data_IF_254001925136
#
_entry.id   IF_254001925136
#
_cell.length_a   1.000
_cell.length_b   1.000
_cell.length_c   1.000
_cell.angle_alpha   90.00
_cell.angle_beta   90.00
_cell.angle_gamma   90.00
#
_symmetry.space_group_name_H-M   'P 1'
#
loop_
_entity.id
_entity.type
_entity.pdbx_description
1 polymer ?
2 polymer ?
3 polymer ?
4 non-polymer ?
5 non-polymer ?
6 water ?
#
loop_
_entity_poly.entity_id
_entity_poly.type
_entity_poly.pdbx_seq_one_letter_code
_entity_poly.pdbx_strand_id
2 'polydeoxyribonucleotide' '(DA)(DC)(DT)(DT)(DT)(DA)(DT)' ?
3 'polydeoxyribonucleotide' '(DA)(DT)(DA)(DA)(DA)(DG)(DT)(DA)(DT)(DA)(DG)(DT)(DG)(DT)(DG)' ?
#
# COMPACT_ATOMS: atom_id res chain seq x y z
N UNK A 1 -3.24 20.12 -0.20
CA UNK A 1 -2.74 18.95 0.55
C UNK A 1 -1.77 18.11 -0.30
N UNK A 2 -0.87 17.36 0.35
CA UNK A 2 0.10 16.51 -0.34
C UNK A 2 -0.41 15.08 -0.49
N UNK A 3 -0.14 14.48 -1.64
CA UNK A 3 -0.29 13.01 -1.83
C UNK A 3 0.76 12.35 -0.95
N UNK A 4 0.35 11.41 -0.12
CA UNK A 4 1.30 10.55 0.60
C UNK A 4 1.30 9.17 -0.06
N UNK A 5 2.44 8.73 -0.59
CA UNK A 5 2.61 7.34 -1.08
C UNK A 5 4.00 6.83 -0.72
N UNK A 6 4.10 5.66 -0.06
CA UNK A 6 5.40 5.26 0.35
C UNK A 6 5.39 3.76 0.62
N UNK A 7 6.39 2.95 0.14
CA UNK A 7 6.34 1.47 0.23
C UNK A 7 7.32 1.07 1.28
N UNK A 8 7.00 -0.07 1.86
CA UNK A 8 7.85 -0.77 2.80
C UNK A 8 7.90 -2.16 2.20
N UNK A 9 9.10 -2.76 2.24
CA UNK A 9 9.28 -4.10 1.73
C UNK A 9 8.84 -5.10 2.80
N UNK A 10 8.06 -6.07 2.38
CA UNK A 10 7.56 -7.12 3.27
C UNK A 10 8.21 -8.45 2.88
N UNK A 11 8.97 -9.07 3.80
CA UNK A 11 9.41 -10.44 3.71
C UNK A 11 8.41 -11.41 4.39
N UNK A 12 8.59 -12.71 4.21
CA UNK A 12 7.82 -13.68 4.94
C UNK A 12 7.65 -13.27 6.41
N UNK A 13 8.74 -12.85 7.03
CA UNK A 13 8.79 -12.65 8.49
C UNK A 13 7.99 -11.45 8.98
N UNK A 14 7.56 -10.56 8.09
CA UNK A 14 6.70 -9.46 8.56
C UNK A 14 5.33 -9.36 7.90
N UNK A 15 4.99 -10.33 7.05
CA UNK A 15 3.67 -10.37 6.51
C UNK A 15 2.64 -10.89 7.54
N UNK A 16 3.12 -11.58 8.58
CA UNK A 16 2.28 -12.08 9.66
C UNK A 16 1.68 -10.88 10.38
N UNK A 17 2.56 -10.00 10.85
CA UNK A 17 2.22 -8.77 11.57
C UNK A 17 1.39 -7.81 10.71
N UNK A 18 1.74 -7.68 9.42
CA UNK A 18 0.94 -6.87 8.46
C UNK A 18 -0.50 -7.43 8.34
N UNK A 19 -0.63 -8.77 8.30
CA UNK A 19 -1.94 -9.37 8.19
C UNK A 19 -2.75 -9.14 9.46
N UNK A 20 -2.12 -9.36 10.62
CA UNK A 20 -2.83 -9.17 11.89
C UNK A 20 -3.27 -7.74 12.09
N UNK A 21 -2.41 -6.79 11.71
CA UNK A 21 -2.71 -5.37 11.85
C UNK A 21 -3.83 -5.01 10.92
N UNK A 22 -3.67 -5.37 9.65
CA UNK A 22 -4.59 -4.87 8.63
C UNK A 22 -5.97 -5.47 8.76
N UNK A 23 -6.02 -6.71 9.19
CA UNK A 23 -7.29 -7.38 9.39
C UNK A 23 -7.85 -7.18 10.79
N UNK A 24 -7.18 -6.36 11.60
CA UNK A 24 -7.63 -6.11 12.96
C UNK A 24 -7.96 -7.41 13.69
N UNK A 25 -7.06 -8.38 13.62
CA UNK A 25 -7.29 -9.61 14.36
C UNK A 25 -6.86 -9.31 15.78
N UNK A 30 -6.35 -2.32 19.85
CA UNK A 30 -6.22 -2.01 21.26
C UNK A 30 -5.04 -1.06 21.58
N UNK A 31 -4.42 -0.54 20.52
CA UNK A 31 -3.52 0.65 20.52
C UNK A 31 -4.28 2.01 20.67
N UNK A 32 -3.65 3.02 21.31
CA UNK A 32 -4.25 4.33 21.62
C UNK A 32 -5.04 4.98 20.47
N UNK A 33 -4.49 4.91 19.24
CA UNK A 33 -5.12 5.53 18.04
C UNK A 33 -6.06 4.68 17.22
N UNK A 34 -6.26 3.42 17.56
CA UNK A 34 -7.34 2.68 16.89
C UNK A 34 -8.64 2.91 17.65
N UNK A 35 -9.70 3.32 16.94
CA UNK A 35 -11.01 3.42 17.60
C UNK A 35 -11.80 2.13 17.29
N UNK A 36 -11.94 1.24 18.27
CA UNK A 36 -12.59 -0.07 17.92
C UNK A 36 -14.04 -0.03 17.44
N UNK A 37 -14.79 1.02 17.80
CA UNK A 37 -16.14 1.22 17.27
C UNK A 37 -16.16 1.53 15.77
N UNK A 38 -15.05 2.05 15.24
CA UNK A 38 -14.96 2.38 13.83
C UNK A 38 -14.39 1.25 12.93
N UNK A 39 -13.94 0.16 13.55
CA UNK A 39 -13.18 -0.90 12.84
C UNK A 39 -14.01 -1.57 11.77
N UNK A 40 -15.31 -1.70 12.03
CA UNK A 40 -16.27 -2.30 11.12
C UNK A 40 -16.49 -1.41 9.92
N UNK A 41 -16.18 -0.11 10.04
CA UNK A 41 -16.17 0.83 8.88
C UNK A 41 -15.05 0.57 7.85
N UNK A 42 -14.01 -0.19 8.24
CA UNK A 42 -12.90 -0.47 7.32
C UNK A 42 -13.40 -1.36 6.19
N UNK A 43 -12.65 -1.41 5.08
CA UNK A 43 -13.03 -2.30 3.96
C UNK A 43 -11.79 -2.72 3.16
N UNK A 44 -11.95 -3.83 2.43
CA UNK A 44 -10.88 -4.47 1.63
C UNK A 44 -11.27 -4.23 0.16
N UNK A 45 -10.38 -3.65 -0.68
CA UNK A 45 -10.76 -3.41 -2.09
C UNK A 45 -10.48 -4.57 -3.05
N UNK A 46 -9.66 -5.54 -2.66
CA UNK A 46 -9.43 -6.71 -3.54
C UNK A 46 -10.48 -7.76 -3.22
N UNK A 47 -10.64 -8.75 -4.11
CA UNK A 47 -11.51 -9.90 -3.84
C UNK A 47 -10.81 -11.04 -3.08
N UNK A 48 -9.76 -10.74 -2.34
CA UNK A 48 -9.02 -11.79 -1.62
C UNK A 48 -9.80 -12.45 -0.48
N UNK A 49 -9.40 -13.65 -0.11
CA UNK A 49 -10.10 -14.39 0.93
C UNK A 49 -9.51 -14.04 2.29
N UNK A 50 -10.33 -13.51 3.21
CA UNK A 50 -9.88 -13.02 4.51
C UNK A 50 -9.30 -14.10 5.45
N UNK A 51 -9.62 -15.36 5.24
CA UNK A 51 -9.01 -16.42 6.07
C UNK A 51 -7.66 -16.90 5.56
N UNK A 52 -7.20 -16.35 4.43
CA UNK A 52 -5.94 -16.80 3.84
C UNK A 52 -4.90 -15.72 4.15
N UNK A 53 -3.76 -16.12 4.75
CA UNK A 53 -2.74 -15.13 5.11
C UNK A 53 -2.11 -14.41 3.87
N UNK A 54 -1.41 -13.28 4.09
CA UNK A 54 -0.74 -12.64 2.97
C UNK A 54 0.42 -13.53 2.48
N UNK A 55 1.13 -14.14 3.44
CA UNK A 55 2.28 -14.97 3.10
C UNK A 55 1.84 -16.13 2.21
N UNK A 56 0.77 -16.83 2.61
CA UNK A 56 0.28 -17.96 1.85
C UNK A 56 -0.26 -17.57 0.45
N UNK A 57 -1.10 -16.51 0.37
CA UNK A 57 -1.67 -16.01 -0.88
C UNK A 57 -0.56 -15.65 -1.89
N UNK A 58 0.40 -14.84 -1.46
CA UNK A 58 1.50 -14.44 -2.35
C UNK A 58 2.48 -15.54 -2.73
N UNK A 59 2.84 -16.42 -1.80
CA UNK A 59 3.77 -17.49 -2.14
C UNK A 59 3.15 -18.49 -3.10
N UNK A 60 1.84 -18.77 -2.97
CA UNK A 60 1.12 -19.67 -3.87
C UNK A 60 1.06 -19.10 -5.27
N UNK A 61 0.66 -17.84 -5.34
CA UNK A 61 0.65 -17.09 -6.61
C UNK A 61 2.02 -17.03 -7.30
N UNK A 62 3.07 -16.73 -6.54
CA UNK A 62 4.39 -16.65 -7.15
C UNK A 62 4.87 -18.07 -7.54
N UNK A 63 4.80 -19.05 -6.62
CA UNK A 63 5.20 -20.40 -7.00
C UNK A 63 4.41 -20.94 -8.20
N UNK A 64 3.11 -20.69 -8.27
CA UNK A 64 2.34 -21.25 -9.41
C UNK A 64 2.62 -20.59 -10.75
N UNK A 65 3.26 -19.42 -10.76
CA UNK A 65 3.44 -18.64 -11.99
C UNK A 65 4.89 -18.37 -12.42
N UNK A 66 5.85 -18.53 -11.50
CA UNK A 66 7.23 -18.19 -11.81
C UNK A 66 7.89 -19.04 -12.88
N UNK A 67 8.74 -18.43 -13.71
CA UNK A 67 9.44 -19.17 -14.77
C UNK A 67 10.55 -20.06 -14.24
N UNK A 68 11.42 -19.52 -13.38
CA UNK A 68 12.50 -20.32 -12.78
C UNK A 68 12.01 -21.45 -11.88
N UNK A 69 12.81 -22.49 -11.83
CA UNK A 69 12.56 -23.69 -11.03
C UNK A 69 13.11 -23.60 -9.62
N UNK A 70 13.92 -22.57 -9.39
CA UNK A 70 14.59 -22.38 -8.12
C UNK A 70 13.53 -21.88 -7.13
N UNK A 71 13.68 -22.30 -5.86
CA UNK A 71 12.80 -21.85 -4.78
C UNK A 71 12.87 -20.34 -4.58
N UNK A 72 11.75 -19.71 -4.25
CA UNK A 72 11.73 -18.31 -3.78
C UNK A 72 12.80 -18.15 -2.65
N UNK A 73 13.68 -17.14 -2.72
CA UNK A 73 14.68 -17.05 -1.61
C UNK A 73 14.03 -16.63 -0.26
N UNK A 74 14.53 -17.18 0.84
CA UNK A 74 14.00 -16.86 2.17
C UNK A 74 14.01 -15.37 2.52
N UNK A 75 14.89 -14.59 1.90
CA UNK A 75 14.96 -13.15 2.15
C UNK A 75 14.25 -12.33 1.09
N UNK A 76 13.42 -13.00 0.30
CA UNK A 76 12.67 -12.40 -0.80
C UNK A 76 11.76 -11.36 -0.29
N UNK A 77 11.70 -10.25 -1.02
CA UNK A 77 10.63 -9.30 -0.85
C UNK A 77 9.34 -9.77 -1.53
N UNK A 78 8.44 -10.31 -0.71
CA UNK A 78 7.22 -10.98 -1.27
C UNK A 78 6.21 -9.95 -1.72
N UNK A 79 6.19 -8.80 -1.01
CA UNK A 79 5.47 -7.62 -1.50
C UNK A 79 5.94 -6.31 -0.92
N UNK A 80 5.62 -5.27 -1.67
CA UNK A 80 5.86 -3.88 -1.33
C UNK A 80 4.49 -3.36 -0.88
N UNK A 81 4.40 -3.05 0.40
CA UNK A 81 3.17 -2.48 0.94
C UNK A 81 3.24 -0.97 0.77
N UNK A 82 2.37 -0.46 -0.07
CA UNK A 82 2.27 0.98 -0.21
C UNK A 82 1.22 1.54 0.75
N UNK A 83 1.61 2.57 1.52
CA UNK A 83 0.65 3.35 2.35
C UNK A 83 0.21 4.45 1.39
N UNK A 84 -1.10 4.57 1.18
CA UNK A 84 -1.67 5.65 0.30
C UNK A 84 -2.55 6.52 1.20
N UNK A 85 -2.30 7.84 1.28
CA UNK A 85 -3.07 8.69 2.18
C UNK A 85 -2.81 10.14 1.78
N UNK A 86 -3.17 11.08 2.67
CA UNK A 86 -2.93 12.55 2.46
C UNK A 86 -3.05 13.11 3.88
N UNK A 87 -3.30 14.41 4.02
CA UNK A 87 -3.59 14.92 5.33
C UNK A 87 -5.09 14.86 5.66
N UNK A 88 -5.39 15.05 6.94
CA UNK A 88 -6.75 15.14 7.46
C UNK A 88 -7.57 16.19 6.71
N UNK A 89 -7.01 17.38 6.44
CA UNK A 89 -7.82 18.35 5.74
C UNK A 89 -8.36 17.74 4.48
N UNK A 90 -7.53 16.92 3.84
CA UNK A 90 -7.87 16.48 2.51
C UNK A 90 -9.15 15.62 2.57
N UNK A 91 -9.18 14.65 3.49
CA UNK A 91 -10.31 13.75 3.62
C UNK A 91 -11.57 14.36 4.22
N UNK A 92 -11.41 15.38 5.06
CA UNK A 92 -12.57 16.06 5.64
C UNK A 92 -13.42 16.66 4.58
N UNK A 93 -12.84 16.87 3.42
CA UNK A 93 -13.61 17.50 2.34
C UNK A 93 -14.44 16.49 1.54
N UNK A 94 -14.31 15.21 1.85
CA UNK A 94 -14.89 14.13 1.03
C UNK A 94 -15.91 13.28 1.75
N UNK A 95 -17.01 12.91 1.09
CA UNK A 95 -17.96 12.02 1.73
C UNK A 95 -17.43 10.61 1.57
N UNK A 96 -18.23 9.62 2.00
CA UNK A 96 -17.87 8.20 1.95
C UNK A 96 -17.63 7.64 0.54
N UNK A 97 -18.54 7.91 -0.42
CA UNK A 97 -18.37 7.44 -1.78
C UNK A 97 -17.03 7.96 -2.34
N UNK A 98 -16.80 9.29 -2.29
CA UNK A 98 -15.56 9.93 -2.69
C UNK A 98 -14.29 9.35 -2.02
N UNK A 99 -14.38 9.06 -0.74
CA UNK A 99 -13.25 8.51 0.00
C UNK A 99 -12.91 7.13 -0.58
N UNK A 100 -13.91 6.25 -0.64
CA UNK A 100 -13.74 5.00 -1.37
C UNK A 100 -13.18 5.17 -2.80
N UNK A 101 -13.71 6.13 -3.54
CA UNK A 101 -13.26 6.31 -4.89
C UNK A 101 -11.79 6.68 -4.96
N UNK A 102 -11.34 7.45 -3.98
CA UNK A 102 -9.94 7.85 -3.88
C UNK A 102 -9.05 6.61 -3.75
N UNK A 103 -9.40 5.68 -2.88
CA UNK A 103 -8.54 4.53 -2.76
C UNK A 103 -8.59 3.60 -3.94
N UNK A 104 -9.76 3.43 -4.50
CA UNK A 104 -9.97 2.62 -5.68
C UNK A 104 -9.17 3.11 -6.87
N UNK A 105 -9.14 4.43 -7.05
CA UNK A 105 -8.31 5.12 -8.03
C UNK A 105 -6.79 4.86 -7.87
N UNK A 106 -6.30 4.95 -6.64
CA UNK A 106 -4.91 4.69 -6.35
C UNK A 106 -4.55 3.23 -6.64
N UNK A 107 -5.40 2.31 -6.17
CA UNK A 107 -5.36 0.87 -6.50
C UNK A 107 -5.30 0.69 -8.03
N UNK A 108 -6.20 1.33 -8.76
CA UNK A 108 -6.11 1.33 -10.22
C UNK A 108 -4.73 1.77 -10.78
N UNK A 109 -4.11 2.80 -10.20
CA UNK A 109 -2.86 3.26 -10.76
C UNK A 109 -1.77 2.14 -10.68
N UNK A 110 -1.71 1.44 -9.56
CA UNK A 110 -0.77 0.36 -9.38
C UNK A 110 -1.15 -0.88 -10.16
N UNK A 111 -2.43 -1.11 -10.31
CA UNK A 111 -2.92 -2.19 -11.17
C UNK A 111 -2.56 -1.98 -12.64
N UNK A 112 -2.88 -0.81 -13.18
CA UNK A 112 -2.57 -0.49 -14.56
C UNK A 112 -1.04 -0.40 -14.82
N UNK A 113 -0.24 0.04 -13.86
CA UNK A 113 1.20 0.11 -14.10
C UNK A 113 2.01 -1.14 -13.75
N UNK A 114 1.58 -1.89 -12.75
CA UNK A 114 2.34 -3.05 -12.27
C UNK A 114 1.64 -4.39 -12.39
N UNK A 115 0.40 -4.43 -12.89
CA UNK A 115 -0.31 -5.70 -13.03
C UNK A 115 -1.46 -5.89 -12.06
N UNK A 116 -2.70 -6.06 -12.60
CA UNK A 116 -3.94 -6.23 -11.82
C UNK A 116 -3.77 -7.35 -10.81
N UNK A 117 -3.16 -8.44 -11.26
CA UNK A 117 -3.11 -9.57 -10.38
C UNK A 117 -1.97 -9.46 -9.35
N UNK A 118 -1.16 -8.42 -9.43
CA UNK A 118 -0.15 -8.18 -8.40
C UNK A 118 -0.64 -7.45 -7.14
N UNK A 119 -1.87 -6.99 -7.15
CA UNK A 119 -2.41 -6.25 -5.99
C UNK A 119 -2.95 -7.31 -5.03
N UNK A 120 -2.15 -7.69 -4.01
CA UNK A 120 -2.46 -8.88 -3.20
C UNK A 120 -3.52 -8.45 -2.16
N UNK A 121 -3.39 -7.22 -1.65
CA UNK A 121 -4.37 -6.72 -0.67
C UNK A 121 -4.49 -5.22 -0.78
N UNK A 122 -5.67 -4.70 -0.44
CA UNK A 122 -5.85 -3.24 -0.41
C UNK A 122 -6.84 -2.89 0.72
N UNK A 123 -6.26 -2.69 1.89
CA UNK A 123 -6.98 -2.67 3.14
C UNK A 123 -7.11 -1.17 3.59
N UNK A 124 -8.33 -0.64 3.57
CA UNK A 124 -8.58 0.79 3.84
C UNK A 124 -8.94 0.98 5.31
N UNK A 125 -8.17 1.81 6.02
CA UNK A 125 -8.37 1.98 7.46
C UNK A 125 -8.96 3.32 7.79
N UNK A 126 -10.19 3.30 8.34
CA UNK A 126 -10.87 4.52 8.80
C UNK A 126 -10.91 4.64 10.31
N UNK A 127 -10.42 3.62 10.98
CA UNK A 127 -10.52 3.62 12.41
C UNK A 127 -9.27 4.15 13.14
N UNK A 128 -8.41 4.85 12.41
CA UNK A 128 -7.18 5.43 12.97
C UNK A 128 -7.35 6.93 12.76
N UNK A 129 -6.28 7.73 12.79
CA UNK A 129 -6.43 9.19 12.80
C UNK A 129 -6.92 9.70 11.51
N UNK A 130 -6.35 9.22 10.40
CA UNK A 130 -6.65 9.73 9.06
C UNK A 130 -6.93 8.54 8.18
N UNK A 131 -7.89 8.68 7.24
CA UNK A 131 -8.13 7.59 6.31
C UNK A 131 -6.84 7.29 5.50
N UNK A 132 -6.48 6.01 5.39
CA UNK A 132 -5.33 5.60 4.56
C UNK A 132 -5.56 4.14 4.14
N UNK A 133 -4.77 3.67 3.18
CA UNK A 133 -4.84 2.33 2.68
C UNK A 133 -3.45 1.66 2.77
N UNK A 134 -3.40 0.40 3.23
CA UNK A 134 -2.16 -0.41 3.10
C UNK A 134 -2.36 -1.29 1.86
N UNK A 135 -1.57 -1.07 0.79
CA UNK A 135 -1.79 -1.80 -0.48
C UNK A 135 -0.56 -2.63 -0.81
N UNK A 136 -0.68 -3.95 -0.74
CA UNK A 136 0.46 -4.86 -0.99
C UNK A 136 0.60 -5.12 -2.47
N UNK A 137 1.69 -4.63 -3.05
CA UNK A 137 1.94 -4.93 -4.47
C UNK A 137 3.04 -5.97 -4.66
N UNK A 138 2.70 -7.14 -5.21
CA UNK A 138 3.69 -8.19 -5.46
C UNK A 138 4.60 -7.77 -6.63
N UNK A 139 5.94 -7.71 -6.39
CA UNK A 139 6.89 -7.24 -7.44
C UNK A 139 7.16 -8.33 -8.51
N UNK A 140 6.07 -8.83 -9.11
CA UNK A 140 6.18 -10.00 -9.96
C UNK A 140 5.96 -9.61 -11.41
N UNK A 141 7.01 -9.74 -12.22
CA UNK A 141 6.95 -9.41 -13.64
C UNK A 141 7.81 -10.34 -14.47
N UNK A 142 7.31 -10.68 -15.66
CA UNK A 142 8.00 -11.59 -16.61
C UNK A 142 8.34 -12.90 -15.96
N UNK A 143 7.38 -13.43 -15.21
CA UNK A 143 7.59 -14.67 -14.47
C UNK A 143 8.66 -14.56 -13.41
N UNK A 144 9.04 -13.34 -13.04
CA UNK A 144 10.09 -13.17 -12.01
C UNK A 144 9.63 -12.33 -10.80
N UNK A 145 10.01 -12.74 -9.57
CA UNK A 145 9.68 -12.00 -8.36
C UNK A 145 10.88 -11.14 -7.95
N UNK A 146 10.80 -9.81 -8.13
CA UNK A 146 11.91 -8.94 -7.91
C UNK A 146 11.46 -7.50 -7.66
N UNK A 147 11.44 -7.14 -6.39
CA UNK A 147 11.24 -5.76 -5.97
C UNK A 147 12.43 -4.89 -6.49
N UNK A 148 13.63 -5.49 -6.55
CA UNK A 148 14.78 -4.81 -7.08
C UNK A 148 14.55 -4.33 -8.52
N UNK A 149 13.92 -5.17 -9.32
CA UNK A 149 13.67 -4.83 -10.72
C UNK A 149 12.52 -3.83 -10.85
N UNK A 150 11.49 -3.98 -10.03
CA UNK A 150 10.25 -3.24 -10.22
C UNK A 150 10.31 -1.84 -9.54
N UNK A 151 10.71 -1.78 -8.28
CA UNK A 151 10.82 -0.51 -7.56
C UNK A 151 12.27 -0.10 -7.31
N UNK A 152 12.87 0.50 -8.33
CA UNK A 152 14.21 1.02 -8.22
C UNK A 152 14.18 2.58 -8.10
N UNK A 153 15.34 3.20 -7.97
CA UNK A 153 15.38 4.60 -7.62
C UNK A 153 14.54 5.44 -8.61
N UNK A 154 14.71 5.17 -9.90
CA UNK A 154 14.01 5.96 -10.93
C UNK A 154 12.51 5.69 -10.91
N UNK A 155 12.14 4.47 -10.60
CA UNK A 155 10.74 4.15 -10.56
C UNK A 155 10.05 4.88 -9.37
N UNK A 156 10.68 4.91 -8.19
CA UNK A 156 10.10 5.63 -7.05
C UNK A 156 10.03 7.15 -7.37
N UNK A 157 11.07 7.69 -7.98
CA UNK A 157 11.05 9.08 -8.50
C UNK A 157 9.88 9.28 -9.43
N UNK A 158 9.72 8.38 -10.41
CA UNK A 158 8.60 8.50 -11.37
C UNK A 158 7.24 8.48 -10.59
N UNK A 159 7.03 7.56 -9.65
CA UNK A 159 5.72 7.48 -8.94
C UNK A 159 5.41 8.78 -8.13
N UNK A 160 6.40 9.35 -7.48
CA UNK A 160 6.23 10.60 -6.73
C UNK A 160 5.81 11.73 -7.63
N UNK A 161 6.09 11.62 -8.92
CA UNK A 161 5.68 12.62 -9.90
C UNK A 161 4.34 12.35 -10.61
N UNK A 162 4.16 11.09 -11.00
CA UNK A 162 3.11 10.66 -11.85
C UNK A 162 1.86 10.19 -11.07
N UNK A 163 2.05 9.59 -9.91
CA UNK A 163 0.86 9.23 -9.14
C UNK A 163 0.01 10.47 -8.71
N UNK A 164 0.62 11.46 -8.02
CA UNK A 164 -0.21 12.61 -7.65
C UNK A 164 -0.88 13.24 -8.88
N UNK A 165 -0.23 13.18 -10.04
CA UNK A 165 -0.81 13.77 -11.25
C UNK A 165 -2.01 12.94 -11.76
N UNK A 166 -1.85 11.63 -11.72
CA UNK A 166 -2.91 10.70 -12.09
C UNK A 166 -4.14 10.89 -11.17
N UNK A 167 -3.91 10.94 -9.84
CA UNK A 167 -4.99 11.18 -8.85
C UNK A 167 -5.72 12.50 -9.16
N UNK A 168 -4.95 13.56 -9.46
CA UNK A 168 -5.47 14.89 -9.73
C UNK A 168 -6.26 14.84 -10.99
N UNK A 169 -5.78 14.04 -11.96
CA UNK A 169 -6.45 13.90 -13.25
C UNK A 169 -7.79 13.18 -13.09
N UNK A 170 -7.91 12.47 -11.98
CA UNK A 170 -9.12 11.71 -11.67
C UNK A 170 -10.06 12.33 -10.64
N UNK A 171 -9.97 13.64 -10.42
CA UNK A 171 -10.88 14.30 -9.49
C UNK A 171 -10.29 14.83 -8.19
N UNK A 172 -9.14 14.33 -7.81
CA UNK A 172 -8.68 14.64 -6.48
C UNK A 172 -7.68 15.78 -6.33
N UNK A 173 -8.03 16.76 -5.49
CA UNK A 173 -7.20 17.97 -5.28
C UNK A 173 -6.00 17.81 -4.34
N UNK A 174 -4.96 17.19 -4.89
CA UNK A 174 -3.74 16.79 -4.21
C UNK A 174 -2.53 17.21 -5.01
N UNK A 175 -1.47 17.68 -4.33
CA UNK A 175 -0.20 18.03 -4.96
C UNK A 175 0.90 17.00 -4.62
N UNK A 176 1.79 16.74 -5.57
CA UNK A 176 2.99 15.92 -5.33
C UNK A 176 3.85 16.51 -4.21
N UNK A 177 4.55 15.61 -3.49
CA UNK A 177 5.52 16.05 -2.49
C UNK A 177 6.69 16.81 -3.12
N UNK A 178 7.50 17.41 -2.26
CA UNK A 178 8.54 18.31 -2.67
C UNK A 178 9.65 17.54 -3.37
N UNK A 179 9.93 17.98 -4.60
CA UNK A 179 10.83 17.24 -5.48
C UNK A 179 12.21 17.26 -4.83
N UNK A 180 12.88 16.10 -4.70
CA UNK A 180 14.16 16.07 -4.00
C UNK A 180 14.05 16.39 -2.51
N UNK A 181 12.90 16.10 -1.91
CA UNK A 181 12.70 16.33 -0.50
C UNK A 181 13.82 15.69 0.36
N UNK A 182 14.40 16.46 1.27
CA UNK A 182 15.42 16.03 2.24
C UNK A 182 14.85 15.30 3.47
N UNK A 183 13.54 15.17 3.56
CA UNK A 183 12.91 14.53 4.73
C UNK A 183 13.42 13.11 4.95
N UNK A 184 13.52 12.66 6.20
CA UNK A 184 13.80 11.25 6.47
C UNK A 184 12.51 10.61 6.98
N UNK A 185 12.10 9.50 6.42
CA UNK A 185 10.95 8.81 6.94
C UNK A 185 11.07 8.56 8.46
N UNK A 186 10.04 8.91 9.23
CA UNK A 186 9.93 8.41 10.61
C UNK A 186 8.95 7.22 10.70
N UNK A 187 9.17 6.25 11.59
CA UNK A 187 8.13 5.24 11.79
C UNK A 187 6.93 5.91 12.43
N UNK A 188 5.78 5.21 12.42
CA UNK A 188 4.57 5.73 13.07
C UNK A 188 4.91 6.11 14.52
N UNK A 189 5.49 5.17 15.27
CA UNK A 189 5.92 5.44 16.65
C UNK A 189 6.90 6.63 16.82
N UNK A 190 7.85 6.77 15.88
CA UNK A 190 8.84 7.86 15.87
C UNK A 190 8.19 9.21 15.51
N UNK A 191 7.23 9.18 14.59
CA UNK A 191 6.51 10.40 14.15
C UNK A 191 5.60 10.95 15.25
N UNK A 192 4.94 10.02 15.94
CA UNK A 192 4.15 10.37 17.12
C UNK A 192 4.93 11.14 18.16
N UNK A 193 6.12 10.68 18.57
CA UNK A 193 6.96 11.49 19.46
C UNK A 193 7.05 12.97 18.97
N UNK A 194 7.29 13.16 17.68
CA UNK A 194 7.35 14.48 16.98
C UNK A 194 6.03 14.94 16.36
X LIG D 1 -3.52 1.29 9.28
X LIG E 1 -3.38 -13.00 -7.42
X LIG E 1 -4.23 -14.06 -7.84
X LIG E 1 -2.95 -13.26 -5.97
X LIG E 1 -4.06 -13.18 -5.07
X LIG E 1 -1.86 -12.27 -5.56
X LIG E 1 -2.31 -10.93 -5.82
#
# INVERSE_FOLDING_TARGET
SYMVARMQKMKAGNLGGAFKHNERVFETHSNKDINPSRSHLNYELTDRDRSVSYEKQIKDYVNENKVSNRAIRKDAVLCDEWIITSDKDFFEKLDEEQTRTFFETAKNYFAENYGESNIAYASVHLDESTPHMHMGVVPFENGKLSSKAMFDREELKHIQEDLPRYMSDHGFELERGKLNSEAKHKTVAEFKRAMADM
MN MN
GOL C1 O1 C2 O2 C3 O3
#
